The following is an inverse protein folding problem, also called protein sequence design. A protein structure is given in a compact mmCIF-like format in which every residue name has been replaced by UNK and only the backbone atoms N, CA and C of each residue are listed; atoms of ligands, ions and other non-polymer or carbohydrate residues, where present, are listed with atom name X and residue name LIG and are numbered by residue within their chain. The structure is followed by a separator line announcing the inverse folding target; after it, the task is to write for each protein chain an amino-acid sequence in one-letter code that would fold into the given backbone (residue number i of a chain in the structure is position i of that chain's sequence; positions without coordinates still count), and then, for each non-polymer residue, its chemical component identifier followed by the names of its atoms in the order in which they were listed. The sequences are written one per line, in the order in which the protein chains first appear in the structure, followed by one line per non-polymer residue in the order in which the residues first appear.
data_IF_068006722566
#
_entry.id   IF_068006722566
#
_cell.length_a   1.000
_cell.length_b   1.000
_cell.length_c   1.000
_cell.angle_alpha   90.00
_cell.angle_beta   90.00
_cell.angle_gamma   90.00
#
_symmetry.space_group_name_H-M   'P 1'
#
loop_
_entity.id
_entity.type
_entity.pdbx_description
1 polymer ?
#
# COMPACT_ATOMS: atom_id res chain seq x y z
N UNK A 1 29.17 -30.41 41.19
CA UNK A 1 27.92 -29.42 41.16
C UNK A 1 28.42 -27.81 40.14
N UNK A 2 28.96 -28.48 39.11
CA UNK A 2 29.60 -27.47 38.06
C UNK A 2 28.72 -27.64 36.71
N UNK A 3 28.20 -28.87 36.55
CA UNK A 3 27.10 -28.86 35.27
C UNK A 3 26.19 -28.66 35.45
N UNK A 4 25.24 -28.12 36.06
CA UNK A 4 23.42 -27.78 36.53
C UNK A 4 24.00 -26.23 36.21
N UNK A 5 25.20 -25.08 36.56
CA UNK A 5 25.03 -23.92 36.86
C UNK A 5 24.90 -23.24 35.30
N UNK A 6 25.83 -23.97 34.36
CA UNK A 6 26.30 -23.77 32.71
C UNK A 6 25.16 -24.01 31.86
N UNK A 7 23.83 -25.06 32.08
CA UNK A 7 22.37 -25.37 32.03
C UNK A 7 21.86 -24.69 31.80
N UNK A 8 21.55 -23.67 33.17
CA UNK A 8 20.94 -22.60 33.21
C UNK A 8 21.29 -21.45 32.78
N UNK A 9 22.30 -20.89 32.41
CA UNK A 9 22.67 -19.82 32.02
C UNK A 9 22.63 -19.62 30.23
N UNK A 10 22.44 -20.72 29.72
CA UNK A 10 21.96 -21.10 28.03
C UNK A 10 20.69 -21.40 28.08
N UNK A 11 19.81 -21.22 29.40
CA UNK A 11 18.51 -21.11 29.43
C UNK A 11 17.94 -19.88 28.90
N UNK A 12 18.60 -18.87 30.01
CA UNK A 12 18.25 -17.58 29.93
C UNK A 12 18.82 -16.63 28.89
N UNK A 13 19.80 -16.89 28.20
CA UNK A 13 19.83 -16.44 26.52
C UNK A 13 18.78 -16.16 25.55
N UNK A 14 18.05 -17.03 26.24
CA UNK A 14 16.72 -17.59 25.20
C UNK A 14 15.70 -16.87 24.69
N UNK A 15 15.49 -16.25 26.45
CA UNK A 15 14.20 -15.32 26.54
C UNK A 15 14.14 -13.53 26.45
N UNK A 16 15.27 -13.41 26.11
CA UNK A 16 15.64 -11.73 26.00
C UNK A 16 15.42 -11.15 23.71
N UNK A 17 14.81 -11.70 23.59
CA UNK A 17 14.82 -11.96 21.51
C UNK A 17 13.19 -11.19 21.44
N UNK A 18 12.91 -10.25 22.05
CA UNK A 18 11.94 -9.57 21.94
C UNK A 18 12.32 -8.77 20.83
N UNK A 19 12.41 -8.27 19.88
CA UNK A 19 12.42 -7.47 18.86
C UNK A 19 11.72 -6.62 19.03
N UNK A 20 12.01 -5.09 19.39
CA UNK A 20 11.60 -4.06 19.64
C UNK A 20 10.10 -3.45 18.62
N UNK A 21 8.98 -4.49 18.03
CA UNK A 21 8.14 -3.35 16.93
C UNK A 21 7.67 -2.13 17.22
N UNK A 22 8.97 -1.46 17.16
CA UNK A 22 9.00 0.24 17.02
C UNK A 22 8.45 0.29 15.67
N UNK A 23 7.71 1.79 15.86
CA UNK A 23 7.02 2.73 14.80
C UNK A 23 7.97 3.59 14.16
N UNK A 24 8.11 3.90 13.23
CA UNK A 24 9.04 4.91 12.27
C UNK A 24 8.40 6.29 12.12
N UNK A 25 6.87 6.54 12.02
CA UNK A 25 5.98 7.56 12.09
C UNK A 25 5.40 7.89 13.25
N UNK A 26 5.80 7.76 14.14
CA UNK A 26 5.00 8.06 15.55
C UNK A 26 4.58 9.60 15.90
N UNK A 27 4.78 10.66 15.08
CA UNK A 27 4.01 11.83 14.88
C UNK A 27 2.90 12.12 14.20
N UNK A 28 1.88 12.18 15.13
CA UNK A 28 0.18 12.04 14.01
C UNK A 28 -0.09 13.21 13.93
N UNK A 29 1.00 14.23 13.48
CA UNK A 29 0.74 15.53 13.10
C UNK A 29 1.10 16.00 11.42
N UNK A 30 0.50 16.87 10.90
CA UNK A 30 0.40 17.43 9.74
C UNK A 30 1.92 18.72 9.61
N UNK A 31 3.05 18.24 8.89
CA UNK A 31 4.19 18.70 9.24
C UNK A 31 4.31 19.18 7.60
N UNK A 32 4.64 20.74 7.26
CA UNK A 32 4.99 21.04 6.06
C UNK A 32 6.81 21.02 5.73
N UNK A 33 7.00 20.00 5.08
CA UNK A 33 8.36 19.62 4.86
C UNK A 33 9.33 21.06 4.00
N UNK A 34 10.55 21.14 4.50
CA UNK A 34 11.16 22.38 4.37
C UNK A 34 12.57 21.53 4.21
N UNK A 35 13.36 22.47 3.08
CA UNK A 35 14.66 22.19 3.13
C UNK A 35 15.79 22.19 4.63
N UNK A 36 15.11 22.82 5.88
CA UNK A 36 15.55 22.93 7.40
C UNK A 36 15.10 21.26 7.96
N UNK A 37 13.50 21.31 7.33
CA UNK A 37 13.09 20.16 8.56
C UNK A 37 12.23 19.37 7.41
N UNK A 38 12.79 17.84 7.32
CA UNK A 38 11.86 16.59 6.38
C UNK A 38 10.94 15.96 7.12
N UNK A 39 10.65 16.55 8.36
CA UNK A 39 9.64 15.63 8.94
C UNK A 39 9.93 14.16 9.04
N UNK A 40 10.78 13.72 9.42
CA UNK A 40 10.87 12.11 9.19
C UNK A 40 10.09 11.49 10.47
N UNK A 41 9.50 11.83 11.42
CA UNK A 41 8.97 11.10 12.23
C UNK A 41 7.40 11.49 12.15
N UNK A 42 6.80 12.15 11.20
CA UNK A 42 5.61 12.47 11.28
C UNK A 42 4.92 11.63 10.34
N UNK A 43 4.22 11.32 10.35
CA UNK A 43 3.13 10.26 9.70
C UNK A 43 2.25 10.63 8.47
N UNK A 44 2.02 12.43 8.71
CA UNK A 44 1.43 12.90 7.20
C UNK A 44 2.64 14.15 6.95
N UNK A 45 3.17 14.05 6.13
CA UNK A 45 4.02 15.42 5.16
C UNK A 45 3.24 15.82 4.48
N UNK A 46 3.61 17.56 3.83
CA UNK A 46 3.06 18.26 3.14
C UNK A 46 4.06 18.72 2.22
N UNK A 47 3.95 18.94 1.02
CA UNK A 47 5.08 18.96 0.06
C UNK A 47 4.16 20.26 -0.94
N UNK A 48 4.89 21.37 -0.82
CA UNK A 48 4.47 22.75 -1.31
C UNK A 48 5.96 23.33 -1.89
N UNK A 49 6.28 23.00 -2.97
CA UNK A 49 7.55 23.67 -3.96
C UNK A 49 6.55 24.78 -5.25
N UNK A 50 7.16 25.24 -6.10
CA UNK A 50 6.81 26.08 -7.33
C UNK A 50 6.86 24.71 -8.18
N UNK A 51 7.33 23.80 -8.45
CA UNK A 51 7.39 22.49 -9.12
C UNK A 51 6.37 21.81 -8.70
N UNK A 52 6.03 21.29 -7.51
CA UNK A 52 5.26 20.37 -7.00
C UNK A 52 4.18 20.80 -6.31
N UNK A 53 3.38 19.97 -5.92
CA UNK A 53 2.32 19.89 -4.42
C UNK A 53 1.55 18.70 -4.44
N UNK A 54 1.69 17.95 -3.20
CA UNK A 54 1.54 16.84 -2.55
C UNK A 54 1.35 16.58 -1.49
N UNK A 55 0.50 15.69 -1.07
CA UNK A 55 0.73 15.41 0.23
C UNK A 55 1.12 14.08 0.82
N UNK A 56 1.72 13.43 1.60
CA UNK A 56 2.20 12.15 1.74
C UNK A 56 1.99 11.68 3.17
N UNK A 57 0.89 10.76 3.29
CA UNK A 57 0.58 9.98 4.30
C UNK A 57 1.49 8.53 4.43
N UNK A 58 1.68 8.51 5.29
CA UNK A 58 2.06 7.39 6.19
C UNK A 58 1.57 6.22 6.86
N UNK A 59 1.44 5.06 7.26
CA UNK A 59 0.28 3.95 7.71
C UNK A 59 1.15 2.41 8.07
N UNK A 60 1.58 2.44 9.17
CA UNK A 60 2.12 1.17 9.51
C UNK A 60 1.63 0.29 10.02
N UNK A 61 1.86 -1.01 9.30
CA UNK A 61 1.57 -2.52 9.65
C UNK A 61 2.34 -3.33 10.46
N UNK A 62 1.82 -4.05 11.48
CA UNK A 62 2.74 -4.88 12.14
C UNK A 62 2.95 -6.08 10.87
N UNK A 63 3.79 -7.16 11.69
CA UNK A 63 3.85 -8.66 11.54
C UNK A 63 2.59 -9.61 11.47
N UNK A 64 1.68 -9.26 12.09
CA UNK A 64 0.37 -9.47 12.32
C UNK A 64 -0.38 -9.03 11.42
N UNK A 65 -0.33 -7.78 10.90
CA UNK A 65 -1.53 -7.62 9.91
C UNK A 65 -2.66 -6.22 10.76
N UNK A 66 -1.73 -6.11 11.79
CA UNK A 66 -2.78 -5.33 12.08
C UNK A 66 -1.98 -3.68 12.50
N UNK A 67 -2.83 -2.85 12.37
CA UNK A 67 -2.34 -1.31 12.58
C UNK A 67 -1.39 -0.87 13.69
N UNK A 68 -0.31 -0.45 13.63
CA UNK A 68 0.64 -0.59 14.02
C UNK A 68 0.03 0.89 15.73
N UNK A 69 -0.23 2.27 14.87
CA UNK A 69 -1.17 2.96 15.29
C UNK A 69 -2.42 3.42 14.06
N UNK A 70 -3.50 3.47 14.98
CA UNK A 70 -4.93 3.48 14.44
C UNK A 70 -4.86 5.11 14.14
N UNK A 71 -4.03 5.80 14.41
CA UNK A 71 -4.37 7.52 14.49
C UNK A 71 -3.55 7.87 12.92
N UNK A 72 -2.90 7.18 12.66
CA UNK A 72 -1.95 7.45 11.17
C UNK A 72 -3.01 7.06 10.47
N UNK A 73 -3.72 5.89 10.50
CA UNK A 73 -5.01 5.62 9.16
C UNK A 73 -6.01 6.93 9.59
N UNK A 74 -6.56 7.36 10.44
CA UNK A 74 -7.53 8.20 11.21
C UNK A 74 -7.31 9.88 10.46
N UNK A 75 -5.94 10.11 10.83
CA UNK A 75 -5.49 11.28 10.35
C UNK A 75 -5.36 11.41 8.67
N UNK A 76 -4.44 10.49 7.98
CA UNK A 76 -4.86 10.22 6.70
C UNK A 76 -6.22 10.26 5.82
N UNK A 77 -7.63 9.60 6.43
CA UNK A 77 -8.45 9.50 6.29
C UNK A 77 -9.06 10.93 6.24
N UNK A 78 -8.85 11.83 7.44
CA UNK A 78 -9.66 12.88 7.58
C UNK A 78 -9.00 13.99 6.77
N UNK A 79 -7.84 14.09 6.74
CA UNK A 79 -7.16 14.93 5.66
C UNK A 79 -7.79 14.80 4.25
N UNK A 80 -7.25 13.68 3.53
CA UNK A 80 -8.44 12.79 2.28
C UNK A 80 -9.57 13.32 2.28
N UNK A 81 -10.77 13.11 3.20
CA UNK A 81 -11.88 13.42 3.43
C UNK A 81 -12.17 15.03 2.71
N UNK A 82 -11.49 15.82 3.55
CA UNK A 82 -11.09 17.08 3.04
C UNK A 82 -11.01 18.09 2.08
N UNK A 83 -10.33 17.12 0.81
CA UNK A 83 -9.77 17.18 -0.45
C UNK A 83 -11.17 17.02 -1.41
N UNK A 84 -10.96 18.49 -2.20
CA UNK A 84 -12.42 18.33 -3.14
C UNK A 84 -12.45 16.56 -3.98
N UNK A 85 -10.91 17.22 -4.66
CA UNK A 85 -10.61 16.15 -5.48
C UNK A 85 -9.30 15.40 -4.95
N UNK A 86 -9.20 14.17 -5.19
CA UNK A 86 -7.70 13.61 -4.99
C UNK A 86 -7.55 12.69 -6.13
N UNK A 87 -5.60 12.69 -6.50
CA UNK A 87 -5.44 11.27 -7.47
C UNK A 87 -4.77 10.75 -6.36
N UNK A 88 -5.15 9.96 -5.25
CA UNK A 88 -4.68 8.84 -4.86
C UNK A 88 -3.78 7.54 -4.82
N UNK A 89 -2.73 7.70 -4.83
CA UNK A 89 -1.74 7.02 -5.35
C UNK A 89 -0.86 5.76 -3.64
N UNK A 90 -1.27 4.76 -4.17
CA UNK A 90 -0.89 3.80 -2.72
C UNK A 90 0.33 3.04 -2.82
N UNK A 91 1.33 3.13 -2.07
CA UNK A 91 2.14 2.60 -2.50
C UNK A 91 2.80 1.43 -1.54
N UNK A 92 2.98 -0.01 -1.66
CA UNK A 92 3.19 -0.86 -0.64
C UNK A 92 4.38 -1.48 -0.91
N UNK A 93 5.39 -1.18 0.01
CA UNK A 93 6.91 -1.45 -0.19
C UNK A 93 7.42 -3.36 -0.08
N UNK A 94 8.09 -3.92 -0.36
CA UNK A 94 8.60 -5.40 -0.37
C UNK A 94 9.67 -5.38 0.58
N UNK A 95 10.26 -6.59 1.00
CA UNK A 95 10.72 -7.14 2.34
C UNK A 95 12.31 -6.12 2.55
N UNK A 96 13.28 -5.70 1.64
CA UNK A 96 14.10 -4.55 1.73
C UNK A 96 14.05 -3.36 2.55
N UNK A 97 12.84 -2.91 3.21
CA UNK A 97 12.27 -1.68 3.27
C UNK A 97 11.08 -1.72 4.46
N UNK A 98 11.29 -0.10 5.24
CA UNK A 98 10.50 0.01 5.89
C UNK A 98 9.80 1.48 5.69
N UNK A 99 9.46 1.70 6.98
CA UNK A 99 9.03 3.23 7.08
C UNK A 99 9.98 4.35 7.34
N UNK A 100 11.02 4.14 7.85
CA UNK A 100 12.03 5.02 8.13
C UNK A 100 11.86 6.11 7.52
N UNK A 101 11.75 7.67 8.11
CA UNK A 101 12.09 8.62 7.63
C UNK A 101 13.23 9.45 7.79
N UNK A 102 13.51 10.72 7.30
CA UNK A 102 14.78 10.78 7.73
C UNK A 102 14.96 12.21 8.52
N UNK A 103 15.78 11.57 9.69
CA UNK A 103 15.96 12.13 10.70
C UNK A 103 17.56 12.84 10.73
N UNK A 104 18.25 13.42 12.48
CA UNK A 104 19.48 14.02 11.96
C UNK A 104 20.75 12.81 12.37
N UNK A 105 20.11 11.32 12.53
CA UNK A 105 20.39 9.92 13.09
C UNK A 105 20.36 9.71 11.66
N UNK A 106 19.48 9.25 10.95
CA UNK A 106 18.98 8.12 10.26
C UNK A 106 18.69 8.58 8.92
N UNK A 107 19.22 7.86 7.86
CA UNK A 107 19.01 8.31 6.25
C UNK A 107 17.51 7.60 6.10
N UNK A 108 16.25 8.23 5.75
CA UNK A 108 15.17 7.62 4.57
C UNK A 108 15.41 6.73 3.86
N UNK A 109 14.58 5.59 4.36
CA UNK A 109 13.99 4.23 3.05
C UNK A 109 14.21 4.67 1.67
N UNK A 110 14.86 4.22 0.76
CA UNK A 110 15.16 4.06 -0.52
C UNK A 110 13.69 4.07 -1.62
N UNK A 111 13.06 3.41 -0.83
CA UNK A 111 11.42 3.20 -1.60
C UNK A 111 10.37 4.60 -1.17
N UNK A 112 11.02 4.91 -0.33
CA UNK A 112 10.16 6.68 0.27
C UNK A 112 10.68 7.21 -0.71
N UNK A 113 12.03 7.67 -0.26
CA UNK A 113 12.45 8.58 -1.67
C UNK A 113 12.01 8.46 -3.00
N UNK A 114 11.93 7.43 -3.38
CA UNK A 114 11.64 6.71 -4.64
C UNK A 114 9.65 7.58 -4.70
N UNK A 115 9.40 7.31 -3.95
CA UNK A 115 7.80 7.37 -3.97
C UNK A 115 7.62 8.97 -4.07
N UNK A 116 8.42 9.89 -2.94
CA UNK A 116 8.46 10.93 -3.05
C UNK A 116 8.67 11.22 -4.90
N UNK A 117 9.88 11.06 -4.99
CA UNK A 117 10.41 11.40 -6.48
C UNK A 117 9.11 11.52 -7.51
N UNK A 118 8.33 10.41 -7.33
CA UNK A 118 7.07 9.99 -8.00
C UNK A 118 6.23 10.52 -8.26
N UNK A 119 5.41 11.04 -6.71
CA UNK A 119 4.47 12.00 -6.77
C UNK A 119 4.88 13.37 -6.73
N UNK A 120 6.23 13.86 -6.68
CA UNK A 120 6.70 15.18 -7.44
C UNK A 120 6.45 15.42 -8.84
N UNK A 121 6.91 14.46 -9.47
CA UNK A 121 6.42 14.02 -10.82
C UNK A 121 5.29 13.74 -11.65
N UNK A 122 4.28 13.19 -10.60
CA UNK A 122 2.89 12.87 -10.87
C UNK A 122 2.29 14.29 -10.71
N UNK A 123 2.79 15.15 -9.35
CA UNK A 123 2.06 16.65 -9.59
C UNK A 123 2.50 17.43 -10.49
N UNK A 124 3.84 17.42 -10.87
CA UNK A 124 3.57 18.24 -12.16
C UNK A 124 3.35 18.12 -13.55
N UNK A 125 2.65 16.93 -13.68
CA UNK A 125 1.75 16.76 -15.14
C UNK A 125 0.55 17.06 -14.71
N UNK A 126 -0.11 16.33 -13.29
CA UNK A 126 -1.37 16.48 -13.22
C UNK A 126 -1.61 18.30 -13.16
N UNK A 127 -0.68 19.51 -12.51
CA UNK A 127 -0.75 20.44 -12.72
C UNK A 127 -1.09 21.13 -14.13
N UNK A 128 -1.20 20.38 -15.19
CA UNK A 128 -1.30 20.43 -16.51
C UNK A 128 -2.41 19.99 -16.80
N UNK A 129 -3.45 19.26 -16.11
CA UNK A 129 -4.79 18.75 -16.03
C UNK A 129 -5.72 20.10 -16.20
N UNK A 130 -6.84 20.01 -17.27
CA UNK A 130 -8.34 20.91 -16.80
C UNK A 130 -8.87 21.02 -16.00
N UNK A 131 -8.50 20.28 -14.81
CA UNK A 131 -9.14 19.83 -13.33
C UNK A 131 -8.04 19.71 -12.87
N UNK A 132 -6.98 19.49 -12.30
CA UNK A 132 -5.76 19.05 -11.82
C UNK A 132 -6.85 18.91 -10.26
N UNK A 133 -6.70 17.95 -9.64
CA UNK A 133 -6.36 17.06 -8.44
C UNK A 133 -5.89 17.01 -7.35
N UNK A 134 -5.72 17.10 -6.44
CA UNK A 134 -5.17 17.16 -5.35
C UNK A 134 -3.70 15.68 -5.41
N UNK A 135 -2.71 15.71 -5.75
CA UNK A 135 -1.96 14.30 -5.48
C UNK A 135 -2.03 13.74 -3.98
N UNK A 136 -2.23 12.95 -3.90
CA UNK A 136 -2.37 12.16 -2.30
C UNK A 136 -1.91 11.26 -2.16
N UNK A 137 -0.42 10.82 -1.81
CA UNK A 137 0.31 9.66 -1.67
C UNK A 137 0.14 8.76 -0.15
N UNK A 138 -0.01 7.57 -0.33
CA UNK A 138 -0.26 7.19 0.82
C UNK A 138 0.88 5.76 0.78
N UNK A 139 2.09 5.73 1.51
CA UNK A 139 2.79 4.86 1.80
C UNK A 139 2.36 3.79 2.98
N UNK A 140 2.04 2.38 2.44
CA UNK A 140 2.07 1.34 3.80
C UNK A 140 3.31 0.70 3.79
N UNK A 141 4.03 1.27 4.90
CA UNK A 141 4.71 0.44 5.99
C UNK A 141 4.69 -0.44 6.46
N UNK A 142 5.78 -1.96 6.72
CA UNK A 142 5.74 -2.95 7.30
C UNK A 142 7.02 -2.85 7.65
N UNK A 143 7.39 -3.87 8.43
CA UNK A 143 8.59 -4.55 8.97
C UNK A 143 9.05 -5.48 8.17
N UNK A 144 10.19 -5.31 7.20
CA UNK A 144 10.10 -5.45 5.88
C UNK A 144 11.36 -6.43 6.54
N UNK A 145 12.81 -6.00 6.91
CA UNK A 145 13.88 -7.14 7.71
C UNK A 145 13.94 -7.01 9.05
N UNK A 146 14.04 -8.06 9.37
CA UNK A 146 13.98 -8.34 11.23
C UNK A 146 14.93 -8.85 11.65
N UNK A 147 16.06 -9.30 10.63
CA UNK A 147 17.35 -10.15 10.93
C UNK A 147 18.26 -10.08 10.07
N UNK A 148 19.47 -9.41 10.43
CA UNK A 148 20.68 -8.65 9.81
C UNK A 148 21.66 -10.11 10.40
N UNK A 149 21.55 -11.54 9.64
CA UNK A 149 22.17 -12.55 9.70
C UNK A 149 22.90 -12.91 8.86
N UNK A 150 24.22 -12.31 8.11
CA UNK A 150 25.22 -13.28 6.98
C UNK A 150 24.40 -14.93 7.05
N UNK A 151 23.59 -15.43 6.10
CA UNK A 151 23.53 -17.00 5.53
C UNK A 151 22.15 -17.19 6.43
N UNK A 152 21.48 -15.95 7.05
CA UNK A 152 20.16 -16.69 7.32
C UNK A 152 18.85 -16.38 6.29
N UNK A 153 19.30 -15.66 5.60
CA UNK A 153 18.28 -15.21 4.55
C UNK A 153 17.28 -16.18 3.36
N UNK A 154 17.78 -17.04 3.50
CA UNK A 154 16.41 -18.71 2.89
C UNK A 154 15.49 -18.31 4.14
N UNK A 155 15.56 -18.89 5.43
CA UNK A 155 14.84 -19.10 6.56
C UNK A 155 14.02 -17.83 6.88
N UNK A 156 14.21 -16.68 6.23
CA UNK A 156 13.57 -15.00 6.48
C UNK A 156 12.66 -15.07 5.35
N UNK A 157 13.25 -15.58 4.16
CA UNK A 157 12.20 -15.48 2.66
C UNK A 157 11.22 -16.20 2.81
N UNK A 158 11.06 -17.24 3.45
CA UNK A 158 9.86 -17.94 3.75
C UNK A 158 8.68 -17.41 4.79
N UNK A 159 9.53 -16.97 5.81
CA UNK A 159 8.81 -16.07 6.62
C UNK A 159 8.25 -15.03 6.46
N UNK A 160 9.35 -14.10 6.02
CA UNK A 160 8.60 -12.77 5.44
C UNK A 160 7.42 -12.92 4.03
N UNK A 161 7.37 -14.01 3.39
CA UNK A 161 6.75 -14.52 2.78
C UNK A 161 5.09 -14.69 3.08
N UNK A 162 5.02 -15.27 4.26
CA UNK A 162 3.96 -16.07 4.81
C UNK A 162 3.42 -14.11 5.54
N UNK A 163 4.51 -13.77 6.11
CA UNK A 163 4.03 -12.59 6.84
C UNK A 163 3.43 -11.03 5.63
N UNK A 164 3.89 -11.19 4.89
CA UNK A 164 3.36 -10.46 3.36
C UNK A 164 1.73 -10.63 3.53
N UNK A 165 1.62 -12.32 3.31
CA UNK A 165 0.46 -12.58 3.01
C UNK A 165 -0.41 -12.13 3.74
N UNK A 166 -0.19 -12.41 5.46
CA UNK A 166 -0.60 -11.89 6.59
C UNK A 166 -1.28 -10.48 6.93
N UNK A 167 0.09 -9.58 6.82
CA UNK A 167 -0.50 -8.23 6.48
C UNK A 167 -1.21 -7.62 4.95
N UNK A 168 -1.62 -8.25 4.10
CA UNK A 168 -2.29 -8.34 3.13
C UNK A 168 -3.88 -8.51 3.65
N UNK A 169 -3.74 -9.74 4.40
CA UNK A 169 -5.57 -10.15 4.87
C UNK A 169 -5.76 -9.11 5.25
N UNK A 170 -5.50 -8.08 6.69
CA UNK A 170 -6.24 -7.45 7.38
C UNK A 170 -6.02 -6.05 7.61
N UNK A 171 -5.05 -5.48 8.03
CA UNK A 171 -4.65 -4.22 7.99
C UNK A 171 -4.55 -3.19 6.67
N UNK A 172 -3.98 -4.14 5.43
CA UNK A 172 -3.86 -3.59 3.93
C UNK A 172 -5.22 -3.54 3.70
N UNK A 173 -6.24 -4.50 3.95
CA UNK A 173 -7.74 -4.47 3.76
C UNK A 173 -8.10 -3.24 4.13
N UNK A 174 -8.37 -3.29 5.15
CA UNK A 174 -8.70 -1.71 5.61
C UNK A 174 -8.60 -0.18 5.02
N UNK A 175 -7.51 -0.27 4.96
CA UNK A 175 -7.01 1.32 4.55
C UNK A 175 -7.16 1.29 2.83
N UNK A 176 -7.72 -0.05 1.81
CA UNK A 176 -7.63 0.11 0.59
C UNK A 176 -9.47 -0.21 0.97
N UNK A 177 -9.93 -0.52 1.30
CA UNK A 177 -11.33 -0.38 1.41
C UNK A 177 -11.67 0.47 1.83
N UNK A 178 -11.20 1.68 2.68
CA UNK A 178 -11.38 2.70 3.39
C UNK A 178 -11.16 4.06 2.57
N UNK A 179 -10.34 3.70 1.69
CA UNK A 179 -9.75 4.59 0.19
C UNK A 179 -10.36 4.85 -0.56
N UNK A 180 -10.92 3.27 -0.91
CA UNK A 180 -12.06 3.01 -2.43
C UNK A 180 -13.29 3.78 -1.68
N UNK A 181 -13.70 3.57 -1.02
CA UNK A 181 -14.67 4.07 0.14
C UNK A 181 -15.20 5.66 -0.41
N UNK A 182 -13.89 6.74 0.34
CA UNK A 182 -13.54 8.10 0.22
C UNK A 182 -13.98 8.37 -1.25
N UNK A 183 -12.72 7.77 -2.22
CA UNK A 183 -12.92 8.12 -3.79
C UNK A 183 -14.44 8.25 -4.20
N UNK A 184 -15.08 6.88 -4.15
CA UNK A 184 -16.59 6.64 -4.45
C UNK A 184 -17.11 7.53 -4.18
N UNK A 185 -17.26 7.91 -2.71
CA UNK A 185 -18.21 8.84 -1.99
C UNK A 185 -17.63 10.35 -2.67
N UNK A 186 -16.62 10.88 -2.70
CA UNK A 186 -16.54 12.00 -4.30
C UNK A 186 -17.06 12.15 -5.14
N UNK A 187 -16.94 10.92 -5.73
CA UNK A 187 -17.30 10.77 -7.61
C UNK A 187 -19.00 10.72 -7.12
N UNK A 188 -19.48 10.96 -6.52
CA UNK A 188 -21.00 10.97 -6.50
C UNK A 188 -21.52 11.94 -7.01
N UNK A 189 -20.70 13.55 -6.77
CA UNK A 189 -20.77 14.90 -7.26
C UNK A 189 -20.39 14.43 -8.60
N UNK A 190 -21.06 14.84 -10.04
CA UNK A 190 -20.56 14.76 -11.17
C UNK A 190 -20.42 16.30 -12.16
N UNK A 191 -20.59 17.50 -11.33
CA UNK A 191 -20.09 18.73 -10.84
C UNK A 191 -18.61 18.98 -10.60
N UNK A 192 -18.04 17.87 -9.72
CA UNK A 192 -16.60 18.26 -9.62
C UNK A 192 -15.56 17.04 -10.19
N UNK A 193 -14.38 17.29 -10.13
CA UNK A 193 -13.23 16.26 -10.87
C UNK A 193 -13.21 15.10 -10.09
N UNK A 194 -13.09 13.28 -10.80
CA UNK A 194 -13.51 12.52 -10.51
C UNK A 194 -12.37 12.40 -9.68
N UNK A 195 -12.10 11.93 -8.07
CA UNK A 195 -11.30 11.20 -7.74
C UNK A 195 -11.06 9.77 -8.09
N UNK A 196 -9.84 9.33 -8.11
CA UNK A 196 -8.62 8.38 -8.92
C UNK A 196 -7.80 7.90 -7.51
N UNK A 197 -7.78 6.29 -7.66
CA UNK A 197 -7.10 5.40 -6.44
C UNK A 197 -6.47 4.41 -7.14
N UNK A 198 -4.91 4.74 -7.55
CA UNK A 198 -3.69 4.01 -7.67
C UNK A 198 -3.28 2.69 -6.86
N UNK A 199 -3.26 1.81 -6.85
CA UNK A 199 -2.71 1.04 -5.63
C UNK A 199 -1.59 0.32 -6.39
N UNK A 200 -0.50 0.42 -5.71
CA UNK A 200 0.93 0.05 -6.46
C UNK A 200 1.46 -1.06 -5.03
N UNK A 201 1.91 -2.18 -5.47
CA UNK A 201 2.74 -3.00 -4.70
C UNK A 201 4.28 -3.77 -5.56
N UNK A 202 5.03 -3.40 -4.92
CA UNK A 202 6.43 -4.33 -5.39
C UNK A 202 7.12 -5.26 -4.54
N UNK A 203 7.14 -6.44 -5.14
CA UNK A 203 7.83 -7.68 -4.55
C UNK A 203 7.00 -8.18 -3.72
N UNK A 204 7.15 -8.19 -2.45
CA UNK A 204 6.06 -8.88 -1.21
C UNK A 204 4.94 -7.75 -1.17
N UNK A 205 5.17 -6.33 -1.20
CA UNK A 205 3.87 -5.66 -1.13
C UNK A 205 3.32 -6.26 -2.46
N UNK A 206 3.95 -6.06 -3.30
CA UNK A 206 2.84 -6.98 -4.31
C UNK A 206 1.88 -7.98 -4.35
N UNK A 207 2.21 -8.83 -3.14
CA UNK A 207 1.76 -10.12 -2.89
C UNK A 207 0.74 -9.74 -1.64
N UNK A 208 0.90 -8.80 -0.82
CA UNK A 208 0.18 -7.81 -0.24
C UNK A 208 -0.89 -7.14 -0.65
N UNK A 209 -0.59 -6.72 -1.62
CA UNK A 209 -1.92 -6.20 -2.12
C UNK A 209 -2.43 -6.95 -3.04
N UNK A 210 -1.78 -7.92 -3.31
CA UNK A 210 -2.91 -8.91 -4.60
C UNK A 210 -3.38 -9.76 -3.09
N UNK A 211 -3.15 -9.97 -2.42
CA UNK A 211 -3.80 -11.04 -0.92
C UNK A 211 -4.93 -9.86 -0.47
N UNK A 212 -4.92 -8.61 -0.43
CA UNK A 212 -6.00 -8.02 -0.33
C UNK A 212 -7.04 -7.64 -0.94
N UNK A 213 -7.14 -7.88 -2.88
CA UNK A 213 -7.60 -7.44 -3.71
C UNK A 213 -8.42 -8.35 -4.25
N UNK A 214 -7.52 -9.39 -4.00
CA UNK A 214 -7.83 -10.79 -4.81
C UNK A 214 -9.20 -11.08 -4.91
N UNK A 215 -10.18 -11.50 -3.81
CA UNK A 215 -11.34 -11.87 -3.30
C UNK A 215 -12.25 -11.18 -3.85
N UNK A 216 -11.81 -9.46 -3.58
CA UNK A 216 -12.65 -8.35 -4.02
C UNK A 216 -13.12 -8.49 -5.42
N UNK A 217 -11.57 -9.22 -6.35
CA UNK A 217 -11.84 -8.97 -7.74
C UNK A 217 -12.63 -9.71 -8.34
N UNK A 218 -12.94 -11.32 -7.45
CA UNK A 218 -13.60 -12.48 -7.72
C UNK A 218 -14.66 -12.06 -7.52
N UNK A 219 -15.22 -11.46 -6.26
CA UNK A 219 -16.84 -11.30 -5.98
C UNK A 219 -17.05 -10.00 -7.69
N UNK A 220 -16.47 -9.15 -7.71
CA UNK A 220 -17.01 -8.24 -8.74
C UNK A 220 -17.25 -8.73 -10.04
N UNK A 221 -16.22 -9.97 -10.28
CA UNK A 221 -15.98 -10.46 -11.54
C UNK A 221 -17.49 -11.45 -11.44
N UNK A 222 -17.97 -12.22 -10.27
CA UNK A 222 -19.12 -13.11 -9.77
C UNK A 222 -20.35 -12.04 -10.32
N UNK A 223 -20.62 -11.07 -9.63
CA UNK A 223 -21.82 -10.83 -9.60
C UNK A 223 -22.23 -9.82 -10.33
N UNK A 224 -21.28 -9.62 -11.47
CA UNK A 224 -21.65 -9.20 -13.10
C UNK A 224 -22.75 -10.19 -13.30
N UNK A 225 -22.34 -11.55 -13.27
CA UNK A 225 -22.85 -12.68 -13.77
C UNK A 225 -24.12 -12.93 -13.32
N UNK A 226 -24.42 -12.60 -12.05
CA UNK A 226 -25.98 -12.80 -11.07
C UNK A 226 -27.10 -12.09 -11.42
N UNK A 227 -26.53 -10.46 -11.73
CA UNK A 227 -27.23 -9.67 -11.59
C UNK A 227 -28.59 -9.46 -13.23
N UNK A 228 -29.48 -10.44 -13.12
CA UNK A 228 -30.52 -10.33 -13.60
C UNK A 228 -31.61 -9.76 -12.60
N UNK A 229 -31.93 -8.70 -13.15
CA UNK A 229 -33.47 -8.37 -12.59
C UNK A 229 -33.40 -6.38 -12.46
N UNK A 230 -32.23 -5.61 -12.77
CA UNK A 230 -32.74 -4.38 -12.38
C UNK A 230 -31.36 -3.35 -12.81
N UNK A 231 -32.01 -2.53 -13.82
CA UNK A 231 -31.20 -1.01 -14.95
C UNK A 231 -30.19 -1.80 -15.95
N UNK A 232 -30.95 -1.83 -16.82
CA UNK A 232 -29.75 -2.19 -17.70
C UNK A 232 -29.54 -0.76 -18.91
N UNK A 233 -29.12 -0.16 -17.76
CA UNK A 233 -28.65 1.36 -18.02
C UNK A 233 -27.32 1.33 -17.57
N UNK A 234 -26.08 2.04 -18.58
CA UNK A 234 -25.01 2.63 -17.71
C UNK A 234 -23.65 1.51 -17.99
N UNK A 235 -22.81 1.18 -18.75
CA UNK A 235 -21.46 0.97 -18.82
C UNK A 235 -21.35 -0.52 -18.71
N UNK A 236 -20.74 -1.23 -19.57
CA UNK A 236 -20.41 -2.83 -19.98
C UNK A 236 -18.84 -2.99 -18.84
N UNK A 237 -18.51 -1.99 -18.42
CA UNK A 237 -16.93 -2.18 -18.13
C UNK A 237 -16.64 -2.86 -16.57
N UNK A 238 -15.87 -3.69 -16.37
CA UNK A 238 -15.87 -4.55 -15.27
C UNK A 238 -15.14 -3.46 -14.80
N UNK A 239 -16.42 -3.79 -13.13
CA UNK A 239 -15.94 -3.11 -12.11
C UNK A 239 -14.20 -4.23 -11.09
N UNK A 240 -13.68 -3.44 -11.65
CA UNK A 240 -12.59 -3.82 -10.60
C UNK A 240 -12.13 -3.07 -8.86
N UNK A 241 -11.08 -2.89 -8.21
CA UNK A 241 -10.49 -2.69 -6.92
C UNK A 241 -10.20 -0.63 -7.65
N UNK A 242 -11.13 0.11 -6.83
CA UNK A 242 -10.58 1.69 -7.18
C UNK A 242 -10.53 1.70 -8.78
N UNK A 243 -9.12 2.44 -9.15
CA UNK A 243 -9.29 2.79 -10.81
C UNK A 243 -7.69 2.14 -11.36
N UNK A 244 -7.23 1.21 -10.75
CA UNK A 244 -6.08 0.80 -11.19
C UNK A 244 -5.07 -0.37 -9.96
N UNK A 245 -4.88 -1.61 -9.81
CA UNK A 245 -4.05 -1.95 -8.80
C UNK A 245 -2.82 -2.75 -10.00
N UNK A 246 -1.99 -2.17 -9.26
CA UNK A 246 -0.21 -2.65 -9.81
C UNK A 246 0.28 -3.43 -9.09
N UNK A 247 0.91 -4.46 -9.85
CA UNK A 247 1.69 -5.46 -9.39
C UNK A 247 3.13 -5.49 -9.79
N UNK A 248 4.41 -4.79 -9.18
CA UNK A 248 5.63 -4.83 -9.88
C UNK A 248 6.40 -6.12 -9.61
N UNK A 249 6.41 -6.82 -10.07
CA UNK A 249 7.50 -8.40 -9.70
C UNK A 249 6.91 -8.84 -8.59
N UNK A 250 5.78 -9.49 -8.70
CA UNK A 250 4.73 -9.79 -7.03
C UNK A 250 5.47 -11.16 -6.63
N UNK A 251 5.97 -11.31 -5.83
CA UNK A 251 6.33 -12.43 -4.85
C UNK A 251 5.21 -13.49 -4.38
N UNK A 252 4.50 -14.14 -5.64
CA UNK A 252 3.96 -14.88 -5.21
C UNK A 252 3.87 -15.81 -6.58
N UNK A 253 2.92 -17.57 -6.66
CA UNK A 253 3.50 -17.92 -7.21
C UNK A 253 2.06 -17.58 -8.32
N UNK A 254 2.61 -17.89 -9.73
CA UNK A 254 1.65 -17.87 -11.02
C UNK A 254 0.08 -18.69 -10.54
N UNK A 255 0.22 -19.65 -9.94
CA UNK A 255 -1.02 -20.83 -9.69
C UNK A 255 -1.90 -20.13 -8.78
N UNK A 256 -1.45 -18.71 -7.66
CA UNK A 256 -2.49 -18.19 -7.38
C UNK A 256 -2.61 -17.02 -7.84
N UNK A 257 -2.73 -16.86 -9.06
CA UNK A 257 -2.95 -15.59 -10.29
C UNK A 257 -4.43 -16.56 -10.41
N UNK A 258 -4.06 -18.03 -11.22
CA UNK A 258 -5.09 -18.56 -12.21
C UNK A 258 -6.43 -18.57 -12.10
N UNK A 259 -7.00 -18.74 -10.81
CA UNK A 259 -8.44 -18.72 -10.85
C UNK A 259 -9.05 -17.48 -11.08
N UNK A 260 -8.12 -16.14 -10.57
CA UNK A 260 -8.68 -15.42 -10.74
C UNK A 260 -8.38 -14.61 -12.35
N UNK A 261 -7.31 -15.28 -12.80
CA UNK A 261 -7.52 -14.90 -14.56
C UNK A 261 -8.62 -16.07 -15.13
N UNK A 262 -8.96 -17.40 -14.56
CA UNK A 262 -10.13 -17.47 -15.56
C UNK A 262 -10.98 -16.82 -14.98
N UNK A 263 -11.85 -16.58 -13.88
CA UNK A 263 -12.81 -15.65 -13.93
C UNK A 263 -12.74 -14.62 -14.07
N UNK A 264 -11.83 -13.85 -14.82
CA UNK A 264 -11.77 -12.75 -15.47
C UNK A 264 -11.79 -12.95 -17.38
N UNK A 265 -11.34 -14.09 -17.32
CA UNK A 265 -11.44 -14.61 -19.09
C UNK A 265 -12.86 -15.25 -19.44
N UNK A 266 -13.78 -15.89 -18.56
CA UNK A 266 -14.72 -16.96 -18.82
C UNK A 266 -16.12 -16.46 -19.01
N UNK A 267 -16.16 -14.90 -19.12
CA UNK A 267 -16.80 -14.12 -19.98
C UNK A 267 -16.93 -13.17 -20.25
N UNK A 268 -15.28 -12.72 -20.74
CA UNK A 268 -14.71 -11.58 -21.35
C UNK A 268 -15.77 -11.17 -22.60
N UNK A 269 -16.18 -10.00 -22.15
CA UNK A 269 -16.96 -9.26 -23.43
C UNK A 269 -15.85 -7.94 -23.97
N UNK A 270 -15.62 -7.91 -24.93
CA UNK A 270 -14.72 -6.87 -25.94
C UNK A 270 -15.59 -5.93 -25.94
N UNK A 271 -14.99 -4.90 -24.80
CA UNK A 271 -15.32 -3.64 -24.58
C UNK A 271 -14.20 -2.78 -24.84
N UNK A 272 -13.90 -2.46 -26.01
CA UNK A 272 -12.44 -1.69 -26.22
C UNK A 272 -12.27 -0.64 -25.83
N UNK A 273 -13.51 -0.18 -25.04
CA UNK A 273 -12.73 1.27 -24.26
C UNK A 273 -12.92 1.04 -22.78
N UNK A 274 -12.66 -0.47 -22.28
CA UNK A 274 -12.49 -1.13 -20.72
C UNK A 274 -11.25 -0.88 -20.72
N UNK A 275 -10.74 -0.15 -19.37
CA UNK A 275 -9.68 0.35 -18.86
C UNK A 275 -8.95 -0.99 -18.27
N UNK A 276 -7.61 -1.07 -18.07
CA UNK A 276 -6.80 -2.17 -17.09
C UNK A 276 -6.93 -1.62 -15.76
N UNK A 277 -7.91 -2.88 -14.78
CA UNK A 277 -7.77 -2.83 -13.40
C UNK A 277 -7.35 -3.74 -12.77
N UNK A 278 -6.88 -4.51 -12.90
CA UNK A 278 -5.10 -5.13 -13.18
C UNK A 278 -4.14 -5.09 -13.30
N UNK A 279 -3.14 -4.78 -13.20
CA UNK A 279 -1.79 -4.85 -14.55
C UNK A 279 -0.93 -5.42 -13.36
N UNK A 280 -0.24 -6.84 -13.59
CA UNK A 280 0.90 -7.48 -13.33
C UNK A 280 1.95 -7.48 -14.80
N UNK A 281 3.29 -6.91 -13.57
CA UNK A 281 4.58 -6.27 -14.63
C UNK A 281 5.26 -7.27 -13.81
N UNK A 282 6.15 -8.67 -14.55
CA UNK A 282 7.27 -9.48 -14.27
C UNK A 282 7.97 -8.89 -15.43
N UNK A 283 9.49 -9.16 -14.62
CA UNK A 283 10.92 -8.89 -15.46
C UNK A 283 11.33 -10.34 -15.80
N UNK A 284 11.71 -10.49 -17.19
CA UNK A 284 12.14 -12.02 -17.50
C UNK A 284 13.37 -12.33 -16.60
N UNK A 285 13.72 -13.69 -15.92
CA UNK A 285 14.73 -13.94 -15.48
C UNK A 285 15.60 -14.51 -16.52
#
# INVERSE_FOLDING_TARGET
MSKHVSFMVLLWLVLSGCAQDEIYRSDISECLVTPSNQCGTSSFQVYNDAGFKYSLATVEIDDQGQLQKRDQLDLMLNKLKSEEAALIVVFVHGWHHNAQGATPEEYEDLNIQNFRNQLAAISGQEKKSASPRKIFGVYVGWRGDSIEVDGLNVATFWERKNTAEEVGHLGLTEILLRLEEIRDNKNTDASKPKSRLVVVGHSFGGAAVFSATAQIFADRYIKKHYGEGHHKDLDNSHEGFGDLVVLINPAFEALRYAPLYDMAQSDCIDNPDQKPKLTILTSEG
#
